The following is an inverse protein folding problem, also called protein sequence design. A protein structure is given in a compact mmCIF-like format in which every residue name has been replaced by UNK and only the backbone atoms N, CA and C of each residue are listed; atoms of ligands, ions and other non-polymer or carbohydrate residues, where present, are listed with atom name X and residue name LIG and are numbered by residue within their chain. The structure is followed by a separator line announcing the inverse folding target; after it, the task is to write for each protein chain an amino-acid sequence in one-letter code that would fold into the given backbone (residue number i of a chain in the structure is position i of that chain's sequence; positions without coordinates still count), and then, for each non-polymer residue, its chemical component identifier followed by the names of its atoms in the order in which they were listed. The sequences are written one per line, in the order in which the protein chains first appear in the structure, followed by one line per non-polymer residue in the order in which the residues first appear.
data_IF_975287077116
#
_entry.id   IF_975287077116
#
_cell.length_a   1.000
_cell.length_b   1.000
_cell.length_c   1.000
_cell.angle_alpha   90.00
_cell.angle_beta   90.00
_cell.angle_gamma   90.00
#
_symmetry.space_group_name_H-M   'P 1'
#
loop_
_entity.id
_entity.type
_entity.pdbx_description
1 polymer ?
#
# COMPACT_ATOMS: atom_id res chain seq x y z
N UNK A 1 7.82 -33.60 -0.65
CA UNK A 1 6.58 -32.50 -0.87
C UNK A 1 7.22 -31.96 -2.15
N UNK A 2 6.33 -32.03 -2.96
CA UNK A 2 6.64 -31.51 -4.45
C UNK A 2 6.91 -29.56 -4.00
N UNK A 3 7.64 -29.27 -4.50
CA UNK A 3 7.80 -27.71 -4.34
C UNK A 3 6.77 -26.82 -5.31
N UNK A 4 5.49 -25.89 -4.91
CA UNK A 4 5.10 -25.45 -5.86
C UNK A 4 5.28 -24.88 -7.17
N UNK A 5 4.80 -25.20 -8.11
CA UNK A 5 5.34 -24.54 -9.24
C UNK A 5 4.55 -23.54 -10.03
N UNK A 6 3.77 -22.89 -9.51
CA UNK A 6 2.16 -22.61 -9.76
C UNK A 6 1.29 -22.00 -8.47
N UNK A 7 1.07 -20.75 -8.80
CA UNK A 7 -0.02 -20.03 -7.75
C UNK A 7 -1.67 -20.65 -8.48
N UNK A 8 -1.91 -21.41 -8.94
CA UNK A 8 -3.39 -22.19 -9.49
C UNK A 8 -4.01 -22.80 -8.31
N UNK A 9 -3.24 -23.52 -7.58
CA UNK A 9 -3.63 -24.07 -6.35
C UNK A 9 -3.77 -23.36 -5.24
N UNK A 10 -3.29 -22.28 -5.32
CA UNK A 10 -3.41 -21.26 -3.72
C UNK A 10 -4.70 -20.89 -3.97
N UNK A 11 -5.27 -21.67 -2.63
CA UNK A 11 -6.91 -21.15 -2.44
C UNK A 11 -6.96 -20.04 -1.03
N UNK A 12 -7.01 -18.86 -1.46
CA UNK A 12 -7.45 -17.82 -0.51
C UNK A 12 -8.88 -18.35 0.20
N UNK A 13 -8.50 -18.47 1.49
CA UNK A 13 -10.28 -18.91 2.60
C UNK A 13 -10.59 -17.47 2.07
N UNK A 14 -12.23 -17.56 1.96
CA UNK A 14 -13.37 -16.97 1.53
C UNK A 14 -13.39 -15.59 2.87
N UNK A 15 -13.31 -16.43 3.68
CA UNK A 15 -13.17 -15.25 4.89
C UNK A 15 -12.09 -14.12 5.21
N UNK A 16 -11.13 -14.32 4.10
CA UNK A 16 -10.06 -13.76 4.55
C UNK A 16 -10.33 -12.53 3.40
N UNK A 17 -10.43 -13.07 2.39
CA UNK A 17 -11.46 -11.93 1.16
C UNK A 17 -12.39 -11.57 1.86
N UNK A 18 -13.62 -11.31 2.64
CA UNK A 18 -14.25 -10.80 2.81
C UNK A 18 -14.22 -10.00 3.79
N UNK A 19 -12.89 -10.53 4.66
CA UNK A 19 -12.50 -9.72 5.68
C UNK A 19 -11.93 -8.35 5.30
N UNK A 20 -10.86 -8.58 4.19
CA UNK A 20 -10.44 -7.37 3.51
C UNK A 20 -11.03 -6.60 2.44
N UNK A 21 -12.16 -6.79 1.88
CA UNK A 21 -13.34 -6.32 1.17
C UNK A 21 -13.99 -5.21 2.37
N UNK A 22 -14.48 -5.64 3.32
CA UNK A 22 -14.83 -5.04 4.53
C UNK A 22 -13.89 -4.19 5.03
N UNK A 23 -12.52 -4.01 5.18
CA UNK A 23 -11.19 -3.21 5.46
C UNK A 23 -11.58 -2.05 4.80
N UNK A 24 -11.21 -2.38 3.28
CA UNK A 24 -11.19 -1.63 2.32
C UNK A 24 -12.36 -0.53 2.07
N UNK A 25 -13.61 -1.26 1.61
CA UNK A 25 -14.65 -0.56 2.00
C UNK A 25 -14.78 0.46 3.45
N UNK A 26 -14.45 0.34 4.91
CA UNK A 26 -14.83 0.82 5.91
C UNK A 26 -13.65 2.28 5.61
N UNK A 27 -12.42 2.21 5.44
CA UNK A 27 -11.33 2.79 5.53
C UNK A 27 -11.60 3.88 4.03
N UNK A 28 -12.64 3.41 2.83
CA UNK A 28 -12.59 4.77 1.99
C UNK A 28 -14.10 5.55 2.76
N UNK A 29 -14.43 5.29 3.74
CA UNK A 29 -15.88 5.92 4.45
C UNK A 29 -15.07 6.80 5.62
N UNK A 30 -14.02 7.45 5.70
CA UNK A 30 -12.98 7.80 6.65
C UNK A 30 -12.99 8.85 5.86
N UNK A 31 -13.29 9.97 6.51
CA UNK A 31 -13.61 11.26 6.32
C UNK A 31 -12.30 11.74 5.74
N UNK A 32 -10.97 11.48 6.12
CA UNK A 32 -9.97 12.02 5.40
C UNK A 32 -8.92 10.97 6.20
N UNK A 33 -8.49 10.41 4.46
CA UNK A 33 -7.16 9.57 4.69
C UNK A 33 -5.97 10.25 4.26
N UNK A 34 -5.01 9.50 4.70
CA UNK A 34 -3.63 10.08 4.13
C UNK A 34 -2.52 8.82 3.88
N UNK A 35 -2.27 8.66 2.94
CA UNK A 35 -1.04 7.73 2.25
C UNK A 35 -0.05 8.34 2.33
N UNK A 36 1.50 8.11 2.97
CA UNK A 36 2.61 8.35 2.59
C UNK A 36 3.26 7.20 1.69
N UNK A 37 4.00 7.27 0.86
CA UNK A 37 4.02 6.24 0.41
C UNK A 37 5.94 6.62 -0.01
N UNK A 38 6.61 5.49 -0.24
CA UNK A 38 8.17 5.76 -0.54
C UNK A 38 8.38 5.80 -1.82
N UNK A 39 9.44 6.29 -2.36
CA UNK A 39 9.91 5.56 -3.45
C UNK A 39 9.79 4.70 -4.47
N UNK A 40 9.36 3.43 -3.86
CA UNK A 40 10.28 2.38 -4.16
C UNK A 40 9.02 0.99 -3.53
N UNK A 41 7.81 1.67 -3.89
CA UNK A 41 6.37 0.68 -3.25
C UNK A 41 6.59 -0.32 -3.85
N UNK A 42 6.12 -0.34 -5.28
CA UNK A 42 6.24 -1.28 -6.18
C UNK A 42 7.34 -2.31 -6.32
N UNK A 43 8.79 -1.81 -6.34
CA UNK A 43 9.80 -2.37 -6.83
C UNK A 43 10.01 -3.54 -5.81
N UNK A 44 9.84 -3.62 -4.18
CA UNK A 44 9.86 -4.83 -3.38
C UNK A 44 9.26 -5.54 -4.33
N UNK A 45 7.89 -5.63 -4.14
CA UNK A 45 6.82 -6.71 -4.97
C UNK A 45 7.86 -7.34 -5.98
N UNK A 46 8.03 -6.34 -7.11
CA UNK A 46 8.59 -7.02 -8.42
C UNK A 46 9.97 -7.84 -8.50
N UNK A 47 10.68 -7.26 -6.98
CA UNK A 47 11.64 -8.14 -6.44
C UNK A 47 11.88 -9.45 -5.67
N UNK A 48 10.33 -9.81 -5.40
CA UNK A 48 9.83 -10.82 -4.38
C UNK A 48 9.42 -11.92 -5.90
N UNK A 49 8.84 -11.14 -6.64
CA UNK A 49 7.63 -11.64 -7.81
C UNK A 49 8.97 -12.66 -8.76
N UNK A 50 10.65 -11.75 -9.26
CA UNK A 50 11.54 -11.87 -10.15
C UNK A 50 11.89 -13.19 -9.08
N UNK A 51 11.95 -13.19 -8.18
CA UNK A 51 12.78 -14.10 -6.86
C UNK A 51 12.24 -15.56 -6.84
N UNK A 52 11.02 -15.90 -6.98
CA UNK A 52 9.99 -16.83 -6.81
C UNK A 52 9.97 -17.23 -8.37
N UNK A 53 10.02 -16.61 -8.94
CA UNK A 53 10.12 -16.92 -10.25
C UNK A 53 11.55 -17.92 -10.81
N UNK A 54 12.47 -16.74 -10.50
CA UNK A 54 13.89 -17.80 -10.33
C UNK A 54 14.00 -18.92 -9.47
N UNK A 55 13.49 -19.07 -8.62
CA UNK A 55 13.05 -20.40 -7.91
C UNK A 55 12.71 -21.42 -8.35
N UNK A 56 11.35 -20.90 -9.42
CA UNK A 56 10.73 -21.96 -10.38
C UNK A 56 9.32 -22.50 -9.23
N UNK A 57 8.95 -21.36 -8.48
CA UNK A 57 8.05 -21.72 -7.41
C UNK A 57 6.78 -21.02 -8.07
N UNK A 58 6.82 -20.61 -8.83
CA UNK A 58 5.73 -19.75 -9.64
C UNK A 58 6.27 -19.66 -11.07
N UNK A 59 4.76 -19.86 -12.06
CA UNK A 59 5.08 -20.22 -13.29
C UNK A 59 5.20 -18.77 -14.11
N UNK A 60 5.06 -18.68 -15.41
CA UNK A 60 5.48 -18.00 -16.54
C UNK A 60 3.99 -17.24 -16.56
N UNK A 61 2.89 -18.15 -16.86
CA UNK A 61 1.43 -17.43 -16.58
C UNK A 61 1.32 -16.95 -15.18
N UNK A 62 1.91 -17.24 -14.05
CA UNK A 62 1.55 -16.87 -12.84
C UNK A 62 2.22 -15.29 -12.79
N UNK A 63 3.24 -14.82 -13.53
CA UNK A 63 4.19 -13.93 -13.32
C UNK A 63 2.99 -12.67 -14.49
N UNK A 64 2.87 -12.92 -15.28
CA UNK A 64 2.27 -12.19 -16.52
C UNK A 64 0.82 -12.29 -15.65
N UNK A 65 -0.29 -12.90 -15.13
CA UNK A 65 -1.21 -12.46 -14.08
C UNK A 65 -1.18 -11.40 -13.33
N UNK A 66 0.08 -11.59 -12.42
CA UNK A 66 0.69 -10.28 -11.32
C UNK A 66 1.47 -9.65 -11.99
N UNK A 67 1.81 -9.43 -12.90
CA UNK A 67 1.80 -8.09 -13.70
C UNK A 67 1.35 -7.20 -14.44
N UNK A 68 0.00 -7.73 -14.71
CA UNK A 68 -1.32 -7.12 -15.34
C UNK A 68 -2.02 -6.54 -13.99
N UNK A 69 -1.92 -7.42 -12.57
CA UNK A 69 -2.87 -6.91 -11.53
C UNK A 69 -2.03 -5.73 -11.01
N UNK A 70 -0.55 -5.73 -11.25
CA UNK A 70 -0.13 -4.80 -10.47
C UNK A 70 -0.11 -3.39 -11.25
N UNK A 71 -0.16 -3.76 -12.70
CA UNK A 71 -0.63 -2.79 -13.63
C UNK A 71 -2.17 -2.15 -13.47
N UNK A 72 -3.01 -2.81 -13.26
CA UNK A 72 -4.64 -1.90 -13.00
C UNK A 72 -4.16 -1.69 -12.06
N UNK A 73 -3.81 -2.20 -10.67
CA UNK A 73 -2.94 -1.49 -9.58
C UNK A 73 -2.75 0.12 -9.76
N UNK A 74 -1.60 0.34 -10.23
CA UNK A 74 -0.83 1.55 -10.39
C UNK A 74 -2.24 2.62 -11.59
N UNK A 75 -2.71 1.69 -12.17
CA UNK A 75 -3.97 2.70 -12.77
C UNK A 75 -5.33 3.30 -11.57
N UNK A 76 -5.24 2.40 -11.04
CA UNK A 76 -6.49 2.76 -9.83
C UNK A 76 -6.04 3.78 -8.68
N UNK A 77 -4.74 3.34 -8.53
CA UNK A 77 -3.69 4.66 -7.47
C UNK A 77 -3.56 5.82 -8.48
N UNK A 78 -3.41 5.83 -9.87
CA UNK A 78 -3.83 7.13 -10.68
C UNK A 78 -4.64 7.83 -10.96
N UNK A 79 -5.61 7.45 -11.28
CA UNK A 79 -6.91 7.59 -11.06
C UNK A 79 -7.53 8.46 -9.83
N UNK A 80 -7.07 7.64 -8.30
CA UNK A 80 -7.70 8.21 -7.44
C UNK A 80 -6.48 9.43 -6.75
N UNK A 81 -5.42 9.61 -7.24
CA UNK A 81 -4.50 10.63 -7.10
C UNK A 81 -4.94 12.03 -7.94
N UNK A 82 -5.58 11.85 -8.93
CA UNK A 82 -5.84 12.98 -9.75
C UNK A 82 -7.13 13.56 -9.42
N UNK A 83 -7.78 12.22 -8.66
CA UNK A 83 -9.07 12.96 -7.79
C UNK A 83 -8.86 13.54 -6.95
N UNK A 84 -8.06 13.09 -5.75
CA UNK A 84 -7.49 13.36 -4.38
C UNK A 84 -8.82 13.02 -3.43
N UNK A 85 -9.91 12.33 -3.98
CA UNK A 85 -10.99 11.61 -3.07
C UNK A 85 -11.19 10.20 -2.95
N UNK A 86 -11.93 9.57 -2.15
CA UNK A 86 -12.58 8.48 -2.41
C UNK A 86 -13.84 8.74 -2.96
N UNK A 87 -14.98 7.70 -3.35
CA UNK A 87 -16.37 7.59 -3.58
C UNK A 87 -16.61 8.71 -2.63
N UNK A 88 -17.83 9.75 -2.78
CA UNK A 88 -18.68 10.18 -2.23
C UNK A 88 -18.09 11.66 -1.28
N UNK A 89 -17.19 12.10 -1.80
CA UNK A 89 -16.20 13.59 -0.84
C UNK A 89 -15.64 13.29 0.25
N UNK A 90 -14.99 11.78 0.24
CA UNK A 90 -14.07 11.36 1.53
C UNK A 90 -12.46 11.46 0.96
N UNK A 91 -12.09 12.78 1.58
CA UNK A 91 -11.12 13.40 1.10
C UNK A 91 -9.71 12.43 1.27
N UNK A 92 -8.90 12.53 0.18
CA UNK A 92 -8.10 11.52 -0.02
C UNK A 92 -6.31 12.16 -0.11
N UNK A 93 -5.60 12.23 0.44
CA UNK A 93 -4.07 12.76 0.52
C UNK A 93 -3.37 11.71 0.61
N UNK A 94 -2.25 11.96 -1.11
CA UNK A 94 -1.46 11.28 -1.13
C UNK A 94 -0.38 11.66 -1.29
N UNK A 95 0.71 11.22 -0.36
CA UNK A 95 2.04 12.07 -0.81
C UNK A 95 3.17 11.50 -1.01
N UNK A 96 4.67 11.82 -1.26
CA UNK A 96 5.74 11.05 -1.49
C UNK A 96 6.55 11.71 -0.90
N UNK A 97 7.19 10.32 -0.06
CA UNK A 97 8.48 10.36 1.13
C UNK A 97 9.66 10.68 0.41
N UNK A 98 10.54 11.40 0.92
CA UNK A 98 12.23 11.24 0.76
C UNK A 98 13.09 10.45 1.20
N UNK A 99 12.14 9.72 2.14
CA UNK A 99 12.62 8.29 2.68
C UNK A 99 12.20 6.91 2.33
N UNK A 100 12.70 5.97 2.56
CA UNK A 100 12.62 4.90 1.96
C UNK A 100 11.40 4.01 3.37
N UNK A 101 10.54 3.16 3.46
CA UNK A 101 10.12 2.51 4.25
C UNK A 101 10.22 1.24 4.61
N UNK A 102 10.23 0.82 6.06
CA UNK A 102 10.62 -0.90 5.82
C UNK A 102 9.67 -1.69 6.27
N UNK A 103 8.66 -0.94 6.51
CA UNK A 103 7.39 -1.94 6.92
C UNK A 103 5.99 -0.54 6.95
N UNK A 104 4.93 -0.76 6.80
CA UNK A 104 3.63 -0.26 6.82
C UNK A 104 3.63 0.49 8.25
N UNK A 105 3.17 1.63 8.26
CA UNK A 105 2.66 2.49 9.65
C UNK A 105 1.62 2.76 9.49
N UNK A 106 0.43 2.47 10.59
CA UNK A 106 -0.84 3.21 10.77
C UNK A 106 -0.95 3.91 11.98
N UNK A 107 -2.16 4.96 11.92
CA UNK A 107 -2.56 5.06 13.24
C UNK A 107 -3.74 5.82 12.63
N UNK A 108 -5.12 5.61 13.65
CA UNK A 108 -6.37 6.06 12.71
C UNK A 108 -7.15 6.54 14.00
N UNK A 109 -8.18 8.24 14.22
CA UNK A 109 -8.64 7.90 14.94
C UNK A 109 -10.03 8.81 14.92
N UNK A 110 -11.00 8.62 15.59
CA UNK A 110 -12.46 8.93 15.88
C UNK A 110 -12.63 9.76 17.25
N UNK A 111 -13.37 10.98 17.35
CA UNK A 111 -13.71 11.61 18.59
C UNK A 111 -13.34 10.61 20.21
N UNK A 112 -13.55 9.61 20.60
CA UNK A 112 -13.40 8.70 21.33
C UNK A 112 -12.80 7.61 21.07
N UNK A 113 -11.82 7.03 20.24
CA UNK A 113 -11.32 6.46 19.79
C UNK A 113 -9.58 6.38 19.06
N UNK A 114 -8.69 5.86 19.76
CA UNK A 114 -7.46 5.99 18.59
C UNK A 114 -6.81 4.32 18.56
N UNK A 115 -6.19 4.31 17.65
CA UNK A 115 -5.40 2.85 17.59
C UNK A 115 -4.36 3.03 16.60
N UNK A 116 -3.24 2.45 17.18
CA UNK A 116 -1.94 2.82 16.25
C UNK A 116 -1.82 1.41 15.87
N UNK A 117 -1.50 0.89 14.45
CA UNK A 117 -0.77 -0.37 14.11
C UNK A 117 0.91 -0.41 13.19
N UNK A 118 1.62 -1.09 13.90
CA UNK A 118 3.13 -0.86 13.55
C UNK A 118 3.71 -2.31 13.42
N UNK A 119 4.97 -2.43 13.17
CA UNK A 119 5.68 -3.30 13.14
C UNK A 119 6.38 -3.41 14.15
N UNK A 120 6.95 -4.69 14.67
CA UNK A 120 7.79 -5.02 15.71
C UNK A 120 8.54 -6.47 15.24
N UNK A 121 9.46 -6.22 14.61
CA UNK A 121 10.66 -7.06 14.22
C UNK A 121 9.92 -7.94 13.18
N UNK A 122 9.72 -9.16 12.75
CA UNK A 122 9.68 -9.53 11.73
C UNK A 122 7.85 -10.12 11.92
N UNK A 123 7.55 -10.14 12.84
CA UNK A 123 5.91 -10.55 13.53
C UNK A 123 5.32 -9.00 13.06
N UNK A 124 3.94 -10.47 12.19
CA UNK A 124 2.52 -9.45 12.02
C UNK A 124 2.52 -8.26 13.04
N UNK A 125 2.04 -7.40 12.38
CA UNK A 125 1.95 -5.92 13.29
C UNK A 125 1.06 -6.20 14.19
N UNK A 126 2.02 -4.89 15.41
CA UNK A 126 1.08 -5.07 16.68
C UNK A 126 0.55 -3.79 17.05
N UNK A 127 -0.83 -4.07 17.12
CA UNK A 127 -1.64 -2.51 17.33
C UNK A 127 -1.62 -2.42 18.79
N UNK A 128 -2.08 -0.93 19.15
CA UNK A 128 -1.99 -0.19 20.31
C UNK A 128 -3.11 0.76 20.34
N UNK A 129 -3.71 1.00 21.68
CA UNK A 129 -4.37 2.06 21.60
C UNK A 129 -4.40 3.04 23.06
N UNK A 130 -3.03 2.49 23.23
CA UNK A 130 -2.52 3.37 24.47
C UNK A 130 -2.44 5.02 24.22
N UNK A 131 -2.61 5.40 24.74
CA UNK A 131 -2.68 7.08 24.48
C UNK A 131 -1.36 7.25 23.88
N UNK A 132 -0.31 7.21 24.80
CA UNK A 132 0.74 7.55 24.87
C UNK A 132 1.82 6.97 23.39
N UNK A 133 1.27 5.81 23.20
CA UNK A 133 1.88 5.26 21.93
C UNK A 133 1.23 5.72 20.62
N UNK A 134 -0.26 5.81 20.88
CA UNK A 134 -0.79 6.57 19.52
C UNK A 134 0.01 7.85 19.31
N UNK A 135 0.08 8.96 20.58
CA UNK A 135 0.35 10.37 20.40
C UNK A 135 2.02 10.05 19.58
N UNK A 136 2.62 9.06 20.28
CA UNK A 136 4.16 8.82 19.35
C UNK A 136 3.91 8.73 17.68
N UNK A 137 3.20 7.39 17.63
CA UNK A 137 3.26 7.24 16.62
C UNK A 137 2.49 8.20 15.18
N UNK A 138 1.66 8.83 15.85
CA UNK A 138 0.89 9.93 15.18
C UNK A 138 1.64 11.12 14.80
N UNK A 139 2.59 11.52 15.96
CA UNK A 139 3.10 12.88 15.49
C UNK A 139 4.64 12.06 14.46
N UNK A 140 5.27 10.91 14.74
CA UNK A 140 5.70 10.61 13.39
C UNK A 140 5.17 10.48 12.19
N UNK A 141 4.25 9.83 12.01
CA UNK A 141 3.71 10.28 10.67
C UNK A 141 3.36 11.74 10.12
N UNK A 142 2.71 12.15 11.13
CA UNK A 142 2.80 14.38 11.02
C UNK A 142 4.12 14.13 10.84
N UNK A 143 5.46 13.96 11.26
CA UNK A 143 6.44 14.82 10.61
C UNK A 143 6.80 14.11 9.48
N UNK A 144 6.69 12.93 8.87
CA UNK A 144 6.87 12.40 7.75
C UNK A 144 5.99 13.35 6.60
N UNK A 145 4.99 13.26 6.95
CA UNK A 145 4.09 14.30 6.03
C UNK A 145 4.68 15.49 5.56
N UNK A 146 4.78 16.21 6.71
CA UNK A 146 5.36 17.44 6.90
C UNK A 146 6.47 17.89 5.71
N UNK A 147 7.47 16.97 5.63
CA UNK A 147 8.53 16.41 4.91
C UNK A 147 8.72 15.81 3.47
N UNK A 148 7.14 15.79 3.09
CA UNK A 148 6.35 14.70 1.85
C UNK A 148 6.14 16.12 0.90
N UNK A 149 5.98 15.07 -0.44
CA UNK A 149 5.43 15.82 -1.35
C UNK A 149 4.05 15.36 -1.31
N UNK A 150 2.83 16.22 -1.63
CA UNK A 150 1.30 16.01 -1.73
C UNK A 150 1.42 15.53 -3.54
N UNK A 151 0.71 14.72 -4.00
CA UNK A 151 0.26 14.31 -5.64
C UNK A 151 -0.89 13.91 -5.87
N UNK A 152 -1.47 14.20 -4.89
CA UNK A 152 -3.27 14.00 -4.66
C UNK A 152 -4.01 15.21 -4.86
N UNK A 153 -5.00 15.75 -5.79
CA UNK A 153 -5.43 16.71 -6.18
C UNK A 153 -4.50 17.95 -6.82
N UNK A 154 -2.94 18.01 -6.51
CA UNK A 154 -1.83 18.87 -6.86
C UNK A 154 -0.96 18.17 -7.25
N UNK A 155 0.68 18.86 -7.00
CA UNK A 155 1.38 17.89 -7.84
C UNK A 155 1.54 16.81 -9.16
N UNK A 156 0.78 17.67 -10.26
CA UNK A 156 1.08 16.63 -11.42
C UNK A 156 2.19 16.06 -11.73
N UNK A 157 2.83 17.22 -12.09
CA UNK A 157 4.46 16.60 -12.38
C UNK A 157 5.16 15.47 -11.61
N UNK A 158 4.80 15.88 -10.26
CA UNK A 158 5.54 14.79 -9.74
C UNK A 158 4.73 13.72 -9.38
N UNK A 159 3.59 13.90 -9.48
CA UNK A 159 2.54 12.27 -9.85
C UNK A 159 2.78 11.77 -10.81
N UNK A 160 3.12 12.42 -12.27
CA UNK A 160 3.72 11.54 -13.90
C UNK A 160 4.73 11.03 -13.18
N UNK A 161 6.01 11.70 -12.99
CA UNK A 161 7.72 11.03 -12.54
C UNK A 161 7.21 10.12 -11.75
N UNK A 162 6.53 9.94 -10.80
CA UNK A 162 6.10 9.36 -9.65
C UNK A 162 5.34 7.25 -10.90
N UNK A 163 4.30 8.09 -11.05
CA UNK A 163 3.32 6.54 -11.89
C UNK A 163 3.96 5.92 -13.13
N UNK A 164 4.98 7.08 -13.50
CA UNK A 164 5.80 6.37 -14.56
C UNK A 164 6.84 5.59 -14.10
N UNK A 165 7.71 5.99 -13.16
CA UNK A 165 8.73 5.12 -12.46
C UNK A 165 8.02 3.84 -12.02
N UNK A 166 7.08 4.33 -11.48
CA UNK A 166 6.29 2.75 -10.76
C UNK A 166 6.06 2.02 -12.15
N UNK A 167 5.50 2.03 -13.39
CA UNK A 167 5.25 1.33 -14.26
C UNK A 167 6.25 0.40 -14.91
N UNK A 168 7.31 1.23 -15.07
CA UNK A 168 8.91 0.96 -15.63
C UNK A 168 9.23 -0.20 -14.59
N UNK A 169 9.21 -0.05 -13.68
CA UNK A 169 9.40 -1.33 -12.11
C UNK A 169 8.67 -2.06 -12.62
N UNK A 170 7.22 -2.30 -13.12
CA UNK A 170 6.54 -3.48 -13.09
C UNK A 170 6.65 -4.00 -14.30
N UNK A 171 6.93 -2.77 -15.52
CA UNK A 171 7.09 -3.29 -16.78
C UNK A 171 8.51 -4.77 -16.84
N UNK A 172 9.25 -4.61 -15.97
CA UNK A 172 10.31 -6.13 -16.50
C UNK A 172 10.29 -7.06 -15.46
N UNK A 173 8.80 -7.19 -15.13
CA UNK A 173 8.31 -8.74 -14.66
C UNK A 173 7.89 -8.81 -16.72
#
# INVERSE_FOLDING_TARGET
MKTPNSLSDMHVPEKIINAHKKLSESIRKVGKTYFVWDSNVFQSVVKEIKYFAGLNLISTSDVMYLKNELQQLLTDLEHLSIKGEFNEGHELYIYLSNIDFEATYSYVSRKDYQISLFRVYSINSMDSQSPQICQIQKNWIQSLKRHSTLISGSGEAQRIAFIEKQRNIIDVL
#
